data_IF_283932070428
#
_entry.id   IF_283932070428
#
_cell.length_a   1.000
_cell.length_b   1.000
_cell.length_c   1.000
_cell.angle_alpha   90.00
_cell.angle_beta   90.00
_cell.angle_gamma   90.00
#
_symmetry.space_group_name_H-M   'P 1'
#
loop_
_entity.id
_entity.type
_entity.pdbx_description
1 polymer ?
#
# COMPACT_ATOMS: atom_id res chain seq x y z
N UNK A 1 14.55 -26.64 -8.74
CA UNK A 1 14.00 -26.13 -9.64
C UNK A 1 14.49 -24.26 -9.33
N UNK A 2 15.57 -24.03 -9.70
CA UNK A 2 15.51 -22.20 -9.56
C UNK A 2 14.06 -21.37 -10.39
N UNK A 3 13.63 -21.15 -9.39
CA UNK A 3 12.85 -20.14 -10.17
C UNK A 3 13.78 -18.87 -10.74
N UNK A 4 13.72 -18.73 -11.67
CA UNK A 4 14.02 -17.35 -12.39
C UNK A 4 13.28 -16.03 -12.18
N UNK A 5 13.51 -15.62 -11.45
CA UNK A 5 12.75 -13.84 -11.11
C UNK A 5 12.29 -13.51 -12.21
N UNK A 6 11.16 -13.64 -13.11
CA UNK A 6 11.15 -13.01 -13.95
C UNK A 6 11.23 -11.49 -13.96
N UNK A 7 11.62 -9.77 -14.57
CA UNK A 7 11.90 -8.96 -14.18
C UNK A 7 10.30 -8.40 -14.08
N UNK A 8 10.40 -7.86 -12.73
CA UNK A 8 9.04 -6.92 -13.11
C UNK A 8 9.06 -5.47 -13.82
N UNK A 9 7.97 -5.45 -14.83
CA UNK A 9 6.52 -5.88 -14.19
C UNK A 9 6.68 -7.20 -15.39
N UNK A 10 5.67 -7.99 -14.61
CA UNK A 10 5.00 -9.26 -15.52
C UNK A 10 3.52 -9.54 -15.75
N UNK A 11 2.71 -10.29 -16.68
CA UNK A 11 1.86 -10.52 -16.35
C UNK A 11 1.35 -11.59 -15.48
N UNK A 12 0.29 -10.65 -14.64
CA UNK A 12 0.19 -11.49 -13.29
C UNK A 12 0.15 -10.69 -12.11
N UNK A 13 1.31 -10.01 -13.00
CA UNK A 13 1.79 -8.99 -11.32
C UNK A 13 1.21 -8.14 -10.60
N UNK A 14 1.04 -7.44 -9.54
CA UNK A 14 0.40 -6.46 -8.60
C UNK A 14 1.72 -5.06 -9.33
N UNK A 15 1.13 -3.86 -9.62
CA UNK A 15 1.59 -3.00 -10.27
C UNK A 15 1.34 -1.82 -8.82
N UNK A 16 2.00 -0.89 -8.92
CA UNK A 16 2.04 0.57 -8.37
C UNK A 16 2.05 1.70 -9.61
N UNK A 17 0.76 2.12 -9.77
CA UNK A 17 0.69 3.12 -11.26
C UNK A 17 0.18 4.38 -10.62
N UNK A 18 0.52 5.39 -10.60
CA UNK A 18 0.52 6.78 -10.13
C UNK A 18 -0.41 6.83 -8.67
N UNK A 19 0.71 5.71 -7.61
CA UNK A 19 0.82 5.65 -6.58
C UNK A 19 -0.71 4.36 -5.79
N UNK A 20 -1.52 4.06 -6.76
CA UNK A 20 -2.73 2.93 -7.09
C UNK A 20 -2.46 1.94 -7.26
N UNK A 21 -2.47 0.71 -6.30
CA UNK A 21 -2.55 -0.68 -6.83
C UNK A 21 -3.37 -0.82 -8.11
N UNK A 22 -2.70 -1.68 -9.45
CA UNK A 22 -3.07 -2.48 -10.35
C UNK A 22 -2.41 -3.96 -10.64
N UNK A 23 -3.59 -4.63 -11.04
CA UNK A 23 -2.81 -6.29 -11.91
C UNK A 23 -2.30 -5.85 -13.05
N UNK A 24 -1.44 -6.00 -13.31
CA UNK A 24 -0.86 -6.11 -14.64
C UNK A 24 -1.54 -7.33 -15.82
N UNK A 25 -2.05 -7.01 -16.88
CA UNK A 25 -2.66 -7.90 -17.50
C UNK A 25 -2.01 -8.41 -18.63
N UNK A 26 -1.39 -7.17 -19.38
CA UNK A 26 -0.66 -7.92 -21.03
C UNK A 26 0.43 -6.83 -20.85
N UNK A 27 1.37 -6.96 -21.23
CA UNK A 27 2.66 -5.80 -21.89
C UNK A 27 3.08 -5.96 -23.14
N UNK A 28 3.03 -4.55 -23.84
CA UNK A 28 3.01 -4.47 -24.88
C UNK A 28 4.18 -3.61 -25.29
N UNK A 29 5.44 -4.44 -25.52
CA UNK A 29 6.62 -3.57 -25.98
C UNK A 29 6.97 -2.49 -24.58
N UNK A 30 6.53 -1.38 -24.44
CA UNK A 30 6.81 -0.09 -23.76
C UNK A 30 5.30 0.40 -23.07
N UNK A 31 4.35 -0.14 -23.38
CA UNK A 31 3.47 0.14 -22.37
C UNK A 31 2.79 -1.81 -21.94
N UNK A 32 1.91 -1.85 -20.25
CA UNK A 32 1.61 -2.53 -20.04
C UNK A 32 -0.28 -2.08 -20.26
N UNK A 33 -0.89 -3.27 -20.39
CA UNK A 33 -2.92 -3.15 -19.88
C UNK A 33 -2.78 -3.49 -18.13
N UNK A 34 -3.00 -2.52 -17.60
CA UNK A 34 -3.74 -2.71 -16.34
C UNK A 34 -5.04 -2.76 -15.85
N UNK A 35 -5.09 -3.54 -15.11
CA UNK A 35 -6.66 -3.22 -14.22
C UNK A 35 -7.06 -2.90 -12.78
N UNK A 36 -7.41 -2.22 -12.62
CA UNK A 36 -7.94 -1.49 -10.80
C UNK A 36 -8.50 -3.14 -10.33
N UNK A 37 -7.62 -3.24 -8.88
CA UNK A 37 -8.62 -4.29 -8.20
C UNK A 37 -9.35 -3.50 -7.18
N UNK A 38 -10.53 -4.54 -6.64
CA UNK A 38 -11.37 -3.64 -5.77
C UNK A 38 -12.67 -3.00 -6.31
N UNK A 39 -13.76 -2.22 -5.59
CA UNK A 39 -14.87 -2.15 -5.76
C UNK A 39 -14.62 -1.02 -7.03
N UNK A 40 -13.62 -0.52 -7.97
CA UNK A 40 -13.84 -0.11 -9.43
C UNK A 40 -12.95 -1.22 -9.94
N UNK A 41 -12.93 -2.31 -9.80
CA UNK A 41 -12.28 -3.37 -10.71
C UNK A 41 -12.69 -3.51 -12.44
N UNK A 42 -13.68 -2.76 -12.60
CA UNK A 42 -13.74 -2.27 -14.11
C UNK A 42 -13.55 -1.14 -14.98
N UNK A 43 -12.56 -0.85 -14.30
CA UNK A 43 -11.21 0.13 -14.38
C UNK A 43 -10.45 -0.42 -15.35
N UNK A 44 -10.01 -0.54 -16.63
CA UNK A 44 -9.14 -1.22 -17.09
C UNK A 44 -8.28 0.78 -18.45
N UNK A 45 -6.84 0.56 -18.03
CA UNK A 45 -5.97 1.59 -18.94
C UNK A 45 -4.95 0.87 -19.37
N UNK A 46 -3.98 1.61 -20.58
CA UNK A 46 -2.86 1.24 -20.64
C UNK A 46 -1.95 2.33 -19.72
N UNK A 47 -0.74 1.86 -19.79
CA UNK A 47 0.72 2.96 -19.08
C UNK A 47 1.84 2.56 -19.06
N UNK A 48 2.33 3.19 -19.85
CA UNK A 48 4.19 3.11 -19.91
C UNK A 48 4.83 1.95 -18.50
N UNK A 49 5.43 1.22 -18.71
CA UNK A 49 6.14 0.12 -18.33
C UNK A 49 7.01 0.94 -17.35
N UNK A 50 7.86 1.65 -17.38
CA UNK A 50 8.60 2.90 -16.45
C UNK A 50 7.70 3.04 -15.80
N UNK A 51 6.80 3.97 -15.52
CA UNK A 51 5.55 3.94 -14.92
C UNK A 51 5.17 3.35 -13.49
N UNK A 52 5.07 1.74 -14.25
CA UNK A 52 4.93 0.67 -12.89
C UNK A 52 6.05 0.78 -11.88
N UNK A 53 5.84 0.56 -10.56
CA UNK A 53 6.69 0.02 -9.41
C UNK A 53 6.08 -0.81 -9.01
N UNK A 54 7.37 -1.90 -8.63
CA UNK A 54 7.00 -2.98 -7.67
C UNK A 54 6.56 -2.45 -6.32
N UNK A 55 4.90 -3.21 -5.76
CA UNK A 55 4.79 -2.38 -4.69
C UNK A 55 5.72 -2.71 -3.43
N UNK A 56 6.42 -3.86 -3.77
CA UNK A 56 7.65 -4.14 -2.41
C UNK A 56 8.52 -3.59 -2.35
N UNK A 57 9.40 -2.98 -3.63
CA UNK A 57 10.19 -1.91 -3.80
C UNK A 57 9.54 -0.83 -3.58
N UNK A 58 8.44 -0.33 -3.23
CA UNK A 58 7.91 1.04 -2.88
C UNK A 58 7.61 1.20 -1.32
N UNK A 59 7.56 -0.19 -0.84
CA UNK A 59 7.08 -0.08 0.44
C UNK A 59 8.51 -0.21 1.33
N UNK A 60 9.62 -0.93 0.62
CA UNK A 60 10.97 -0.38 1.09
C UNK A 60 11.19 1.12 1.03
N UNK A 61 10.92 1.47 0.14
CA UNK A 61 11.34 3.08 0.33
C UNK A 61 10.94 4.16 0.82
N UNK A 62 9.74 3.78 1.33
CA UNK A 62 8.84 4.36 2.47
C UNK A 62 9.59 4.41 3.03
N UNK A 63 10.24 3.00 4.04
CA UNK A 63 10.79 2.57 4.96
C UNK A 63 12.02 3.74 5.16
N UNK A 64 12.51 3.60 4.04
CA UNK A 64 13.67 4.55 3.90
C UNK A 64 13.69 6.04 4.27
N UNK A 65 12.50 7.06 3.91
CA UNK A 65 12.04 8.21 4.02
C UNK A 65 11.63 8.35 5.70
N UNK A 66 11.74 7.03 6.82
CA UNK A 66 11.49 7.11 8.10
C UNK A 66 12.80 6.95 8.80
N UNK A 67 14.21 7.90 8.03
CA UNK A 67 15.33 7.60 9.00
C UNK A 67 15.62 8.49 10.40
N UNK A 68 14.85 8.84 10.79
CA UNK A 68 14.10 9.75 12.11
C UNK A 68 13.42 8.99 12.61
N UNK A 69 12.82 7.73 12.88
CA UNK A 69 11.97 7.42 13.92
C UNK A 69 12.83 6.29 14.29
N UNK A 70 12.10 5.68 15.61
CA UNK A 70 12.36 4.61 16.47
C UNK A 70 12.17 3.21 15.85
N UNK A 71 13.09 2.22 16.53
CA UNK A 71 13.20 0.95 15.99
C UNK A 71 11.65 0.17 15.88
N UNK A 72 11.15 0.52 17.08
CA UNK A 72 9.81 0.17 16.89
C UNK A 72 8.89 0.50 16.17
N UNK A 73 8.84 2.42 15.81
CA UNK A 73 8.07 2.46 14.31
C UNK A 73 8.17 1.95 13.57
N UNK A 74 9.80 1.85 13.37
CA UNK A 74 10.31 1.09 11.78
C UNK A 74 9.54 -0.13 11.34
N UNK A 75 9.72 -1.08 12.92
CA UNK A 75 9.15 -2.27 12.77
C UNK A 75 7.01 -2.49 12.66
N UNK A 76 6.73 -1.16 13.25
CA UNK A 76 4.97 -1.31 12.82
C UNK A 76 5.08 -0.58 11.53
N UNK A 77 5.80 0.26 11.04
CA UNK A 77 5.38 0.44 9.95
C UNK A 77 5.63 -0.43 8.70
N UNK A 78 6.85 -1.30 8.67
CA UNK A 78 7.30 -2.12 7.85
C UNK A 78 6.27 -3.22 7.84
N UNK A 79 5.41 -3.38 9.27
CA UNK A 79 4.06 -4.47 9.48
C UNK A 79 3.08 -3.82 8.19
N UNK A 80 2.67 -3.25 8.83
CA UNK A 80 1.62 -1.90 8.60
C UNK A 80 1.80 -2.01 6.81
N UNK A 81 2.94 -1.66 5.90
CA UNK A 81 3.33 -1.59 4.60
C UNK A 81 2.87 -3.17 3.73
N UNK A 82 3.45 -3.78 4.53
CA UNK A 82 3.45 -5.33 4.20
C UNK A 82 1.85 -6.15 4.19
N UNK A 83 0.65 -5.53 5.44
CA UNK A 83 0.03 -5.83 5.62
C UNK A 83 -1.66 -4.82 4.98
N UNK A 84 -0.85 -3.59 4.01
CA UNK A 84 -1.61 -2.57 3.53
C UNK A 84 -1.19 -3.18 1.96
N UNK A 85 -0.51 -3.86 1.53
CA UNK A 85 0.05 -4.52 0.26
C UNK A 85 -0.65 -4.88 -0.46
N UNK A 86 -1.81 -6.12 -0.45
CA UNK A 86 -2.87 -6.28 -1.07
C UNK A 86 -4.63 -5.20 -1.30
N UNK A 87 -4.30 -4.22 -0.60
CA UNK A 87 -5.28 -3.40 -0.93
C UNK A 87 -5.32 -1.69 -1.19
N UNK A 88 -6.12 -1.03 -1.50
CA UNK A 88 -5.93 0.33 -1.75
C UNK A 88 -6.96 0.99 -0.80
N UNK A 89 -7.61 0.70 0.13
CA UNK A 89 -8.76 1.53 1.07
C UNK A 89 -7.80 0.52 2.20
N UNK A 90 -8.57 1.15 3.34
CA UNK A 90 -8.48 0.77 4.73
C UNK A 90 -9.41 1.34 6.00
N UNK A 91 -10.15 0.53 6.92
CA UNK A 91 -10.47 1.15 7.77
C UNK A 91 -9.48 1.50 8.97
N UNK A 92 -9.20 2.38 9.50
CA UNK A 92 -8.31 2.47 10.58
C UNK A 92 -8.68 1.54 11.54
N UNK A 93 -9.72 1.56 11.94
CA UNK A 93 -10.43 0.54 13.24
C UNK A 93 -10.14 -0.96 12.75
N UNK A 94 -10.36 -1.51 11.40
CA UNK A 94 -9.61 -2.83 11.13
C UNK A 94 -7.98 -2.48 10.86
N UNK A 95 -7.21 -1.74 10.63
CA UNK A 95 -5.86 -2.24 10.71
C UNK A 95 -5.65 -1.91 12.22
N UNK A 96 -6.19 -0.80 12.98
CA UNK A 96 -5.88 -0.98 14.59
C UNK A 96 -5.91 -2.56 15.14
N UNK A 97 -7.10 -2.90 14.86
CA UNK A 97 -7.60 -4.40 15.13
C UNK A 97 -6.58 -5.33 15.35
N UNK A 98 -6.01 -5.59 13.23
CA UNK A 98 -5.10 -5.90 13.31
C UNK A 98 -3.43 -6.29 13.64
N UNK A 99 -3.27 -4.74 13.99
CA UNK A 99 -1.95 -4.28 14.89
C UNK A 99 -2.16 -4.75 16.43
N UNK A 100 -3.10 -4.81 16.93
CA UNK A 100 -3.20 -4.98 17.95
C UNK A 100 -2.91 -6.38 18.44
N UNK A 101 -3.52 -7.22 17.30
CA UNK A 101 -3.42 -8.66 17.12
C UNK A 101 -1.95 -8.79 17.19
N UNK A 102 -1.40 -8.45 16.15
CA UNK A 102 -0.04 -8.34 15.66
C UNK A 102 0.96 -8.37 16.76
N UNK A 103 0.83 -7.31 17.73
CA UNK A 103 1.65 -6.86 18.96
C UNK A 103 1.11 -7.72 20.09
N UNK A 104 0.06 -8.14 20.18
CA UNK A 104 -0.52 -9.27 20.93
C UNK A 104 0.46 -10.98 20.81
N UNK A 105 0.54 -11.23 19.24
CA UNK A 105 1.48 -12.27 19.15
C UNK A 105 3.11 -12.13 18.67
N UNK A 106 3.22 -10.99 19.36
CA UNK A 106 4.37 -10.18 19.34
C UNK A 106 5.26 -9.97 17.96
N UNK A 107 4.73 -10.17 17.06
CA UNK A 107 4.99 -9.69 15.73
C UNK A 107 6.15 -7.68 15.56
N UNK A 108 5.25 -7.07 16.33
CA UNK A 108 5.41 -5.57 16.13
C UNK A 108 5.07 -5.19 17.99
N UNK A 109 5.90 -4.30 18.21
CA UNK A 109 5.47 -3.57 19.43
C UNK A 109 4.22 -2.90 19.37
N UNK A 110 3.31 -2.65 20.34
CA UNK A 110 1.73 -2.20 21.08
C UNK A 110 2.72 -0.57 20.10
N UNK A 111 1.08 0.04 19.27
CA UNK A 111 1.27 1.03 18.88
C UNK A 111 0.82 2.22 19.88
N UNK A 112 1.26 3.58 19.97
CA UNK A 112 0.79 4.16 21.29
C UNK A 112 -0.66 4.58 21.02
N UNK A 113 -1.30 5.07 20.03
CA UNK A 113 -2.59 5.68 19.81
C UNK A 113 -3.07 5.92 18.24
N UNK A 114 -3.95 6.06 18.24
CA UNK A 114 -4.64 7.01 16.64
C UNK A 114 -3.44 7.63 16.09
N UNK A 115 -3.10 8.38 16.63
CA UNK A 115 -2.32 9.45 16.02
C UNK A 115 -1.13 9.55 15.35
N UNK A 116 -0.12 8.25 16.09
CA UNK A 116 0.60 7.70 15.82
C UNK A 116 0.62 6.74 14.60
N UNK A 117 -0.50 5.63 14.71
CA UNK A 117 -0.61 4.92 13.31
C UNK A 117 -1.30 5.98 11.88
N UNK A 118 -1.84 7.68 12.48
CA UNK A 118 -2.30 8.24 11.23
C UNK A 118 -0.93 8.80 10.79
N UNK A 119 0.29 9.04 11.41
CA UNK A 119 1.58 9.43 11.21
C UNK A 119 2.15 8.37 10.47
N UNK A 120 2.06 6.98 10.42
CA UNK A 120 2.80 5.78 10.26
C UNK A 120 1.92 5.53 8.98
N UNK A 121 0.86 6.01 8.60
CA UNK A 121 -0.10 6.23 7.32
C UNK A 121 0.50 7.02 6.02
N UNK A 122 0.23 7.98 6.71
CA UNK A 122 0.70 8.92 5.89
C UNK A 122 2.62 8.68 5.69
N UNK A 123 2.76 8.83 6.21
CA UNK A 123 4.42 8.05 5.77
C UNK A 123 4.75 7.15 4.76
N UNK A 124 3.34 6.47 5.18
CA UNK A 124 3.81 5.35 3.84
C UNK A 124 2.68 6.07 2.47
N UNK A 125 2.61 7.07 2.60
CA UNK A 125 1.74 7.50 1.61
C UNK A 125 0.57 7.15 1.42
N UNK A 126 -0.20 7.06 2.43
CA UNK A 126 -1.62 6.87 2.98
C UNK A 126 -2.20 8.06 3.06
N UNK A 127 -3.98 8.45 2.57
CA UNK A 127 -4.26 9.55 3.31
C UNK A 127 -5.74 9.18 3.62
N UNK A 128 -6.22 9.87 4.74
CA UNK A 128 -7.66 9.84 4.87
C UNK A 128 -8.77 10.46 3.84
N UNK A 129 -9.53 9.83 3.48
CA UNK A 129 -11.00 9.87 2.75
C UNK A 129 -12.30 9.22 3.03
N UNK A 130 -12.41 10.18 4.05
CA UNK A 130 -13.65 10.27 4.72
C UNK A 130 -13.87 8.69 5.39
N UNK A 131 -14.93 8.34 6.15
CA UNK A 131 -15.65 7.44 7.02
C UNK A 131 -15.75 6.43 6.05
N UNK A 132 -15.89 4.95 7.07
CA UNK A 132 -16.64 4.36 6.12
C UNK A 132 -17.41 3.29 7.74
N UNK A 133 -18.09 2.71 7.28
CA UNK A 133 -19.06 2.36 8.36
C UNK A 133 -20.48 3.14 9.39
N UNK A 134 -20.96 2.70 10.11
CA UNK A 134 -22.05 2.93 10.83
C UNK A 134 -22.02 2.84 12.28
N UNK A 135 -22.55 4.21 13.16
CA UNK A 135 -22.64 4.30 14.46
C UNK A 135 -21.16 4.23 15.10
N UNK A 136 -21.02 2.87 16.28
CA UNK A 136 -19.81 2.91 16.67
C UNK A 136 -18.80 1.90 15.91
N UNK A 137 -19.19 1.56 14.96
CA UNK A 137 -18.08 0.85 13.74
C UNK A 137 -17.81 2.36 12.72
N UNK A 138 -17.91 3.60 12.85
CA UNK A 138 -17.48 4.46 12.11
C UNK A 138 -16.30 4.83 12.30
N UNK A 139 -15.44 4.43 11.34
CA UNK A 139 -13.66 4.68 11.24
C UNK A 139 -13.84 5.89 10.12
N UNK A 140 -12.46 6.44 10.34
CA UNK A 140 -11.69 7.38 9.25
C UNK A 140 -11.33 5.51 8.19
N UNK A 141 -12.09 6.39 7.18
CA UNK A 141 -11.69 5.47 5.88
C UNK A 141 -9.92 6.03 5.31
N UNK A 142 -8.71 5.26 5.05
CA UNK A 142 -7.52 5.41 4.63
C UNK A 142 -7.60 5.10 3.17
N UNK A 143 -7.04 5.63 2.41
CA UNK A 143 -7.04 5.42 0.59
C UNK A 143 -5.25 5.94 0.82
N UNK A 144 -5.05 4.74 -0.74
CA UNK A 144 -3.72 4.83 -1.31
C UNK A 144 -3.81 6.06 -1.74
N UNK A 145 -2.97 7.12 -1.88
CA UNK A 145 -2.86 8.25 -2.57
C UNK A 145 -1.99 8.11 -4.21
N UNK A 146 -2.59 8.51 -5.19
CA UNK A 146 -1.77 8.63 -6.07
C UNK A 146 -0.73 9.71 -5.68
N UNK A 147 0.37 9.11 -5.95
CA UNK A 147 1.63 10.29 -6.18
C UNK A 147 1.68 10.60 -7.23
N UNK A 148 1.00 12.30 -7.26
CA UNK A 148 0.90 12.73 -8.59
C UNK A 148 2.46 12.49 -9.36
N UNK A 149 2.26 12.00 -10.18
CA UNK A 149 3.69 11.55 -11.04
C UNK A 149 4.50 13.11 -11.43
N UNK A 150 5.72 12.88 -11.22
CA UNK A 150 6.00 13.95 -12.01
C UNK A 150 5.90 14.19 -13.07
N UNK A 151 4.80 15.67 -13.43
CA UNK A 151 5.19 15.97 -14.94
C UNK A 151 6.21 16.11 -15.31
N UNK A 152 5.96 15.55 -16.49
CA UNK A 152 6.88 15.87 -17.25
C UNK A 152 6.54 16.53 -18.76
#
# INVERSE_FOLDING_TARGET
MLQAHAPFPYPGSTALFDGLRWKVHQIFGKEALITREGTAASLSRRAPVADLVDPAEADTNAIIALTDVSAATKRIALFTAGHLRPVNEVALYQLGRDLTEAARLGRIPQYQDNSHLARVMRALGWRKDGYVGEGYERSPRYVRVATPGKAR
#
